data_IF_826726507108
#
_entry.id   IF_826726507108
#
_cell.length_a   1.000
_cell.length_b   1.000
_cell.length_c   1.000
_cell.angle_alpha   90.00
_cell.angle_beta   90.00
_cell.angle_gamma   90.00
#
_symmetry.space_group_name_H-M   'P 1'
#
loop_
_entity.id
_entity.type
_entity.pdbx_description
1 polymer ?
#
# COMPACT_ATOMS: atom_id res chain seq x y z
N UNK A 1 1.52 -1.67 -16.59
CA UNK A 1 2.32 -0.59 -16.56
C UNK A 1 2.17 -0.55 -14.74
N UNK A 2 3.35 -0.22 -14.13
CA UNK A 2 3.96 -0.66 -13.12
C UNK A 2 2.87 0.11 -11.91
N UNK A 3 1.99 -1.28 -11.42
CA UNK A 3 1.59 -0.65 -9.87
C UNK A 3 2.52 -1.06 -8.96
N UNK A 4 3.94 -1.12 -9.62
CA UNK A 4 5.49 -1.65 -8.85
C UNK A 4 5.77 0.02 -8.09
N UNK A 5 5.33 0.81 -8.93
CA UNK A 5 6.46 2.15 -9.17
C UNK A 5 5.96 2.99 -7.83
N UNK A 6 4.57 2.74 -7.76
CA UNK A 6 3.75 3.22 -6.70
C UNK A 6 3.85 2.54 -5.36
N UNK A 7 4.16 1.55 -5.17
CA UNK A 7 4.66 0.72 -3.93
C UNK A 7 5.79 1.25 -3.27
N UNK A 8 6.83 1.40 -3.93
CA UNK A 8 7.81 2.41 -3.67
C UNK A 8 8.14 2.90 -3.04
N UNK A 9 7.16 4.27 -3.86
CA UNK A 9 7.14 5.53 -3.51
C UNK A 9 6.47 6.03 -2.51
N UNK A 10 5.63 4.75 -2.00
CA UNK A 10 4.44 4.83 -0.77
C UNK A 10 5.64 4.03 0.75
N UNK A 11 6.45 3.29 0.39
CA UNK A 11 7.04 3.09 1.83
C UNK A 11 8.14 4.03 1.81
N UNK A 12 8.97 4.59 0.78
CA UNK A 12 9.63 5.83 0.97
C UNK A 12 8.89 6.46 1.46
N UNK A 13 7.92 7.43 1.21
CA UNK A 13 7.41 8.49 1.32
C UNK A 13 6.90 8.94 2.72
N UNK A 14 6.35 7.38 3.12
CA UNK A 14 5.74 7.20 4.55
C UNK A 14 7.15 7.43 5.28
N UNK A 15 7.78 6.66 5.29
CA UNK A 15 9.21 6.50 6.37
C UNK A 15 9.76 8.04 6.32
N UNK A 16 10.09 9.20 5.38
CA UNK A 16 10.00 10.20 5.25
C UNK A 16 9.11 11.40 5.74
N UNK A 17 7.50 10.96 6.34
CA UNK A 17 6.78 12.11 6.32
C UNK A 17 6.41 12.54 5.84
N UNK A 18 6.05 12.47 4.27
CA UNK A 18 5.79 13.53 3.42
C UNK A 18 4.53 12.76 2.64
N UNK A 19 4.10 13.68 2.78
CA UNK A 19 2.50 13.86 1.71
C UNK A 19 2.36 12.33 0.77
N UNK A 20 1.85 11.78 0.87
CA UNK A 20 1.06 10.50 0.37
C UNK A 20 0.30 10.99 -0.89
N UNK A 21 0.12 11.97 -1.93
CA UNK A 21 -0.30 12.03 -2.78
C UNK A 21 0.73 12.06 -3.91
N UNK A 22 0.38 11.39 -4.95
CA UNK A 22 0.52 10.81 -6.32
C UNK A 22 -0.19 11.40 -7.53
N UNK A 23 0.96 11.32 -8.56
CA UNK A 23 -0.01 11.69 -9.94
C UNK A 23 0.23 10.53 -10.83
N UNK A 24 -0.82 10.05 -11.36
CA UNK A 24 -0.10 8.80 -12.60
C UNK A 24 -1.34 8.98 -13.96
N UNK A 25 -0.23 8.58 -14.88
CA UNK A 25 -1.28 8.69 -16.20
C UNK A 25 -1.93 7.16 -16.18
N UNK A 26 -3.30 7.16 -16.25
CA UNK A 26 -3.59 6.02 -16.61
C UNK A 26 -4.97 6.06 -17.62
N UNK A 27 -5.01 5.36 -18.34
CA UNK A 27 -6.07 5.55 -19.36
C UNK A 27 -6.00 6.63 -20.56
N UNK A 28 -4.22 7.16 -20.34
CA UNK A 28 -4.64 8.73 -21.33
C UNK A 28 -5.02 10.45 -20.20
N UNK A 29 -5.37 9.31 -18.89
CA UNK A 29 -5.91 10.85 -17.81
C UNK A 29 -4.84 10.67 -16.80
N UNK A 30 -4.67 11.87 -16.18
CA UNK A 30 -4.09 12.15 -15.12
C UNK A 30 -4.95 11.77 -13.60
N UNK A 31 -4.42 11.04 -13.66
CA UNK A 31 -5.32 10.28 -11.73
C UNK A 31 -4.44 10.70 -10.42
N UNK A 32 -5.40 11.54 -9.89
CA UNK A 32 -4.42 11.89 -8.51
C UNK A 32 -5.05 10.41 -7.54
N UNK A 33 -4.00 10.21 -6.59
CA UNK A 33 -4.20 9.26 -5.80
C UNK A 33 -3.27 9.71 -4.35
N UNK A 34 -4.41 10.09 -3.50
CA UNK A 34 -4.15 10.27 -2.11
C UNK A 34 -4.36 8.88 -0.98
N UNK A 35 -3.55 8.63 -0.31
CA UNK A 35 -3.38 7.95 0.22
C UNK A 35 -3.39 8.52 2.05
N UNK A 36 -3.81 7.63 3.10
CA UNK A 36 -4.56 8.22 3.69
C UNK A 36 -4.19 6.85 5.11
N UNK A 37 -3.45 7.41 6.61
CA UNK A 37 -2.89 6.68 7.37
C UNK A 37 -4.19 6.63 8.23
N UNK A 38 -4.81 5.06 7.79
CA UNK A 38 -5.60 4.83 8.67
C UNK A 38 -5.34 3.92 9.76
N UNK A 39 -4.28 3.32 10.72
CA UNK A 39 -3.15 3.00 11.57
C UNK A 39 -2.40 2.25 11.29
N UNK A 40 -2.00 1.55 12.84
CA UNK A 40 -1.08 0.55 12.74
C UNK A 40 -1.46 -1.09 13.17
N UNK A 41 -0.74 -1.69 12.75
CA UNK A 41 -0.81 -3.21 13.31
C UNK A 41 0.32 -4.28 13.06
N UNK A 42 0.54 -4.93 13.75
CA UNK A 42 1.27 -5.88 14.14
C UNK A 42 1.23 -6.72 12.93
N UNK A 43 1.94 -7.29 12.12
CA UNK A 43 1.70 -8.08 10.84
C UNK A 43 3.54 -9.47 10.69
N UNK A 44 3.28 -10.59 10.91
CA UNK A 44 4.12 -11.20 10.32
C UNK A 44 4.72 -11.65 9.31
N UNK A 45 5.41 -11.33 9.18
CA UNK A 45 6.20 -12.04 7.56
C UNK A 45 7.91 -12.40 7.78
N UNK A 46 8.08 -14.23 7.20
CA UNK A 46 8.94 -15.36 7.61
C UNK A 46 9.25 -15.33 9.25
N UNK A 47 7.68 -15.31 9.80
CA UNK A 47 8.32 -15.87 10.91
C UNK A 47 8.79 -15.07 12.27
N UNK A 48 8.74 -13.11 12.00
CA UNK A 48 9.43 -12.33 12.31
C UNK A 48 7.97 -11.70 12.53
N UNK A 49 7.41 -10.91 13.89
CA UNK A 49 6.30 -9.68 13.49
C UNK A 49 6.92 -8.22 13.30
N UNK A 50 6.15 -7.71 13.04
CA UNK A 50 6.41 -6.63 12.14
C UNK A 50 5.65 -5.43 12.42
N UNK A 51 5.57 -4.35 13.27
CA UNK A 51 5.00 -3.29 12.87
C UNK A 51 4.82 -2.40 11.77
N UNK A 52 3.44 -2.62 11.27
CA UNK A 52 2.87 -2.18 10.06
C UNK A 52 2.17 -1.08 10.10
N UNK A 53 2.37 -0.04 9.35
CA UNK A 53 1.52 1.62 9.23
C UNK A 53 0.48 1.15 8.14
N UNK A 54 -0.62 1.22 8.36
CA UNK A 54 -1.65 0.91 7.18
C UNK A 54 -2.09 1.88 6.80
N UNK A 55 -2.01 1.99 5.16
CA UNK A 55 -2.23 2.96 4.77
C UNK A 55 -3.74 2.82 3.39
N UNK A 56 -4.64 3.81 2.96
CA UNK A 56 -5.67 3.24 2.21
C UNK A 56 -5.85 4.43 1.07
N UNK A 57 -6.36 4.01 -0.07
CA UNK A 57 -6.99 5.01 -1.15
C UNK A 57 -7.63 4.27 -0.94
N UNK A 58 -9.11 4.82 -1.44
CA UNK A 58 -10.10 4.96 -1.72
C UNK A 58 -10.12 5.43 -3.44
N UNK A 59 -10.91 4.59 -4.32
CA UNK A 59 -11.34 5.22 -5.69
C UNK A 59 -12.92 4.34 -6.35
N UNK A 60 -13.86 5.47 -5.89
CA UNK A 60 -15.54 4.89 -6.33
C UNK A 60 -15.70 3.58 -5.23
N UNK A 61 -15.65 2.49 -5.67
CA UNK A 61 -15.95 1.50 -5.00
C UNK A 61 -14.94 0.39 -4.75
N UNK A 62 -13.96 1.30 -5.55
CA UNK A 62 -12.79 0.06 -4.74
C UNK A 62 -11.52 0.91 -3.36
N UNK A 63 -11.32 0.28 -3.40
CA UNK A 63 -10.49 0.28 -2.13
C UNK A 63 -8.79 -0.50 -2.46
N UNK A 64 -7.77 0.24 -1.71
CA UNK A 64 -6.24 -0.46 -1.95
C UNK A 64 -5.81 -0.11 -0.66
N UNK A 65 -5.89 -0.96 0.58
CA UNK A 65 -5.03 -0.86 1.39
C UNK A 65 -3.66 -1.11 1.41
N UNK A 66 -2.48 -1.22 2.00
CA UNK A 66 -1.12 -1.09 2.24
C UNK A 66 -0.63 -1.38 3.32
N UNK A 67 0.26 -2.19 3.74
CA UNK A 67 0.39 -2.86 4.78
C UNK A 67 1.70 -2.47 4.93
N UNK A 68 2.82 -1.20 5.31
CA UNK A 68 4.43 -0.32 4.98
C UNK A 68 4.71 -0.61 6.62
N UNK A 69 6.16 -1.46 6.78
CA UNK A 69 7.06 -1.75 7.53
C UNK A 69 8.41 -1.48 7.12
N UNK A 70 8.82 -0.04 7.64
CA UNK A 70 9.71 0.93 7.38
C UNK A 70 11.01 0.40 6.92
N UNK A 71 10.82 -1.30 7.58
CA UNK A 71 12.38 -1.94 6.86
C UNK A 71 12.05 -2.50 5.67
N UNK A 72 11.20 -2.51 4.59
CA UNK A 72 11.04 -3.01 3.67
C UNK A 72 11.04 -2.15 2.81
N UNK A 73 11.67 -2.33 1.12
CA UNK A 73 11.60 -1.99 -0.06
C UNK A 73 9.85 -1.46 -0.34
N UNK A 74 9.13 -2.52 -0.39
CA UNK A 74 7.62 -2.46 -0.76
C UNK A 74 6.80 -3.14 0.60
N UNK A 75 5.32 -2.73 -0.01
CA UNK A 75 4.21 -3.42 1.48
C UNK A 75 4.42 -4.89 1.32
N UNK A 76 4.77 -5.10 2.85
CA UNK A 76 4.24 -6.33 3.45
C UNK A 76 3.45 -7.06 3.10
N UNK A 77 1.86 -6.20 2.96
CA UNK A 77 0.51 -6.61 2.80
C UNK A 77 0.24 -5.49 2.24
N UNK A 78 -1.07 -6.19 0.92
CA UNK A 78 -1.72 -5.35 0.29
C UNK A 78 -3.14 -6.03 -0.03
N UNK A 79 -3.99 -5.14 0.14
CA UNK A 79 -5.61 -5.55 0.34
C UNK A 79 -5.98 -4.68 -0.95
N UNK A 80 -6.64 -5.14 -1.94
CA UNK A 80 -7.43 -4.66 -2.63
C UNK A 80 -9.40 -4.95 -2.36
N UNK A 81 -10.01 -3.75 -1.78
CA UNK A 81 -11.46 -4.58 -2.07
C UNK A 81 -12.73 -3.70 -3.33
N UNK A 82 -13.37 -4.61 -3.33
CA UNK A 82 -14.35 -4.24 -4.44
C UNK A 82 -15.87 -3.99 -3.57
N UNK A 83 -16.60 -3.35 -3.43
CA UNK A 83 -17.54 -3.32 -2.97
C UNK A 83 -17.59 -3.67 -1.68
N UNK A 84 -16.81 -3.81 -0.88
CA UNK A 84 -16.27 -4.25 0.49
C UNK A 84 -16.39 -5.46 0.63
N UNK A 85 -16.13 -6.08 -0.46
CA UNK A 85 -15.12 -7.44 -0.08
C UNK A 85 -14.08 -8.06 -1.13
N UNK A 86 -13.20 -8.52 -0.17
CA UNK A 86 -11.68 -8.99 -0.48
C UNK A 86 -11.77 -9.25 -1.53
N UNK A 87 -11.33 -8.49 -3.19
CA UNK A 87 -11.00 -8.95 -4.51
C UNK A 87 -9.38 -9.19 -4.28
N UNK A 88 -8.21 -9.17 -3.37
CA UNK A 88 -7.03 -9.51 -3.91
C UNK A 88 -6.59 -9.57 -2.48
N UNK A 89 -5.81 -9.98 -1.94
CA UNK A 89 -4.77 -9.90 -0.82
C UNK A 89 -3.51 -10.95 -1.22
N UNK A 90 -2.56 -10.05 -1.06
CA UNK A 90 -1.12 -9.85 -1.36
C UNK A 90 0.25 -9.69 0.49
N UNK A 91 0.59 -10.82 0.80
CA UNK A 91 1.39 -11.05 1.84
C UNK A 91 2.45 -11.46 1.76
N UNK A 92 3.51 -10.39 1.37
CA UNK A 92 4.71 -11.17 1.82
C UNK A 92 5.05 -12.44 2.65
N UNK A 93 5.59 -13.87 2.11
CA UNK A 93 5.51 -14.66 2.70
C UNK A 93 6.87 -15.09 3.15
N UNK A 94 7.71 -15.19 2.14
CA UNK A 94 9.64 -15.15 2.34
C UNK A 94 10.14 -13.91 1.84
N UNK A 95 11.48 -13.65 2.16
CA UNK A 95 12.19 -12.82 1.40
C UNK A 95 13.43 -13.37 1.43
N UNK A 96 13.75 -13.67 0.05
CA UNK A 96 15.29 -14.28 -0.79
C UNK A 96 16.37 -13.41 -0.50
#
# INVERSE_FOLDING_TARGET
MDALLINLAIARDLAAGKPLTYRMVDEGRIKNMTYRVIGKESITVGGKSYEATKVSRADGNKELIAWIVPEFPVPARMLQRENDRDALDLTIKAMN
#
